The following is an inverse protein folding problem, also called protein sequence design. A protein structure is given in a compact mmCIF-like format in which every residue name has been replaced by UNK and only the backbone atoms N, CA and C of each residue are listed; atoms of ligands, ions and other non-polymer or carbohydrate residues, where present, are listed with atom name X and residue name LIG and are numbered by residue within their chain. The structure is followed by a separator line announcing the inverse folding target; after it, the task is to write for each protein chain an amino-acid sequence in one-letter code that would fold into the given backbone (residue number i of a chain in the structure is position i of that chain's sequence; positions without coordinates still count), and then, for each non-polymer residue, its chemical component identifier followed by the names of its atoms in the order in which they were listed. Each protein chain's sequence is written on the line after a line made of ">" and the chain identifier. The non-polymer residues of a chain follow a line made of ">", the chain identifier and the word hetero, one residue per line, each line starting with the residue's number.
data_IF_832462871209
#
_entry.id   IF_832462871209
#
_cell.length_a   1.000
_cell.length_b   1.000
_cell.length_c   1.000
_cell.angle_alpha   90.00
_cell.angle_beta   90.00
_cell.angle_gamma   90.00
#
_symmetry.space_group_name_H-M   'P 1'
#
loop_
_entity.id
_entity.type
_entity.pdbx_description
1 polymer ?
#
# COMPACT_ATOMS: atom_id res chain seq x y z
N UNK A 1 0.69 9.71 7.89
CA UNK A 1 0.45 9.52 6.31
C UNK A 1 -1.49 8.81 6.82
N UNK A 2 -2.41 9.00 6.68
CA UNK A 2 -3.91 8.81 6.64
C UNK A 2 -4.77 8.57 5.24
N UNK A 3 -5.61 7.04 5.66
CA UNK A 3 -6.90 7.35 5.30
C UNK A 3 -7.91 8.33 5.90
N UNK A 4 -8.58 9.41 4.87
CA UNK A 4 -9.21 10.73 5.68
C UNK A 4 -10.61 10.26 5.09
N UNK A 5 -11.09 9.74 4.26
CA UNK A 5 -12.59 9.85 3.67
C UNK A 5 -13.54 8.84 4.75
N UNK A 6 -13.60 8.39 5.80
CA UNK A 6 -14.14 8.45 6.80
C UNK A 6 -14.11 9.38 7.57
N UNK A 7 -13.53 10.48 8.38
CA UNK A 7 -13.21 11.80 8.84
C UNK A 7 -14.46 12.61 7.69
N UNK A 8 -13.97 12.67 6.49
CA UNK A 8 -14.60 13.40 5.72
C UNK A 8 -16.69 12.57 5.51
N UNK A 9 -16.66 12.17 5.84
CA UNK A 9 -17.98 11.52 5.08
C UNK A 9 -17.83 10.73 4.32
N UNK A 10 -16.76 10.32 3.75
CA UNK A 10 -16.70 9.39 2.65
C UNK A 10 -16.63 7.79 2.82
N UNK A 11 -16.91 6.76 2.10
CA UNK A 11 -16.76 5.53 2.49
C UNK A 11 -15.64 5.07 1.40
N UNK A 12 -14.36 4.99 2.33
CA UNK A 12 -13.03 4.16 0.88
C UNK A 12 -13.81 2.89 0.01
N UNK A 13 -13.14 3.56 -1.23
CA UNK A 13 -13.30 2.68 -2.53
C UNK A 13 -12.92 1.21 -1.80
N UNK A 14 -13.46 0.41 -2.96
CA UNK A 14 -13.14 -1.18 -2.63
C UNK A 14 -11.70 -1.20 -3.16
N UNK A 15 -11.53 -0.37 -4.03
CA UNK A 15 -10.06 -1.26 -4.41
C UNK A 15 -9.23 -0.14 -3.53
N UNK A 16 -9.18 0.89 -2.83
CA UNK A 16 -8.56 1.47 -1.98
C UNK A 16 -7.99 0.36 -0.33
N UNK A 17 -9.97 -0.10 -0.35
CA UNK A 17 -9.43 -0.76 0.76
C UNK A 17 -8.75 -2.38 0.58
N UNK A 18 -8.67 -3.03 -0.73
CA UNK A 18 -7.88 -4.12 -1.23
C UNK A 18 -6.23 -3.55 -1.58
N UNK A 19 -6.05 -2.56 -1.41
CA UNK A 19 -4.72 -2.16 -1.71
C UNK A 19 -4.36 -1.90 -0.32
N UNK A 20 -4.69 -1.26 0.79
CA UNK A 20 -4.64 -1.12 1.81
C UNK A 20 -4.42 -2.11 2.54
N UNK A 21 -5.35 -3.25 2.79
CA UNK A 21 -4.94 -4.69 3.03
C UNK A 21 -4.11 -5.37 2.51
N UNK A 22 -3.19 -5.28 1.57
CA UNK A 22 -1.75 -5.80 1.28
C UNK A 22 -0.63 -5.21 1.95
N UNK A 23 -0.88 -4.08 3.08
CA UNK A 23 0.18 -2.86 3.15
C UNK A 23 0.24 -2.93 4.65
N UNK A 24 -0.91 -2.26 5.27
CA UNK A 24 -1.04 -2.31 6.60
C UNK A 24 -1.46 -3.34 7.52
N UNK A 25 -0.43 -3.65 8.51
CA UNK A 25 -0.78 -4.43 9.37
C UNK A 25 -2.43 -4.60 10.03
N UNK A 26 -2.17 -6.30 10.65
CA UNK A 26 -3.71 -6.24 10.78
C UNK A 26 -4.01 -5.60 12.30
N UNK A 27 -3.14 -5.27 13.27
CA UNK A 27 -2.90 -4.70 14.68
C UNK A 27 -2.91 -3.28 14.34
N UNK A 28 -3.01 -2.51 13.58
CA UNK A 28 -3.21 -1.35 12.90
C UNK A 28 -4.29 -0.94 12.11
N UNK A 29 -4.70 -1.80 11.28
CA UNK A 29 -6.12 -2.02 10.50
C UNK A 29 -7.20 -1.17 10.89
N UNK A 30 -7.83 -1.32 11.58
CA UNK A 30 -9.37 -0.29 12.59
C UNK A 30 -8.72 0.86 12.83
N UNK A 31 -7.48 1.24 13.26
CA UNK A 31 -6.69 2.65 13.56
C UNK A 31 -6.22 3.40 11.98
N UNK A 32 -6.26 2.72 11.06
CA UNK A 32 -5.33 2.88 10.38
C UNK A 32 -6.68 3.53 9.42
N UNK A 33 -7.70 2.78 9.03
CA UNK A 33 -8.85 2.74 8.34
C UNK A 33 -10.04 2.78 8.16
N UNK A 34 -10.61 2.52 9.71
CA UNK A 34 -12.03 2.44 10.43
C UNK A 34 -12.27 3.77 11.22
N UNK A 35 -11.27 4.16 11.91
CA UNK A 35 -11.00 5.40 12.27
C UNK A 35 -10.37 6.70 12.18
N UNK A 36 -9.52 5.86 10.91
CA UNK A 36 -9.16 7.29 10.15
C UNK A 36 -8.21 8.45 11.07
N UNK A 37 -7.08 7.57 11.70
CA UNK A 37 -5.89 7.59 12.52
C UNK A 37 -5.11 8.78 11.74
N UNK A 38 -4.19 9.66 11.93
CA UNK A 38 -3.19 10.19 11.58
C UNK A 38 -2.31 9.75 12.15
N UNK A 39 -1.23 8.71 11.10
CA UNK A 39 -0.04 8.76 11.76
C UNK A 39 1.40 9.62 11.23
N UNK A 40 2.16 10.08 12.30
CA UNK A 40 3.31 10.90 11.77
C UNK A 40 4.21 9.82 11.01
N UNK A 41 5.33 10.75 10.46
CA UNK A 41 5.95 10.07 8.92
C UNK A 41 6.85 8.95 9.55
N UNK A 42 6.95 8.73 10.47
CA UNK A 42 8.04 7.48 11.49
C UNK A 42 6.58 6.51 11.50
N UNK A 43 6.02 6.89 12.03
CA UNK A 43 5.23 5.53 12.69
C UNK A 43 4.45 5.04 11.51
N UNK A 44 4.45 5.49 10.55
CA UNK A 44 3.76 4.78 9.15
C UNK A 44 4.41 3.54 8.64
N UNK A 45 5.67 3.56 8.84
CA UNK A 45 6.47 2.38 8.83
C UNK A 45 6.16 0.80 9.82
N UNK A 46 6.00 1.04 11.27
CA UNK A 46 4.86 0.84 12.14
C UNK A 46 3.61 -0.08 11.42
N UNK A 47 3.04 1.37 10.98
CA UNK A 47 1.62 0.98 10.51
C UNK A 47 1.98 0.05 9.11
N UNK A 48 2.93 -0.27 8.34
CA UNK A 48 2.57 -0.84 7.04
C UNK A 48 2.27 0.31 5.61
N UNK A 49 2.44 1.79 5.79
CA UNK A 49 2.20 2.82 5.04
C UNK A 49 3.11 3.01 4.26
N UNK A 50 4.02 2.70 4.92
CA UNK A 50 6.12 2.85 4.34
C UNK A 50 7.16 2.02 4.63
N UNK A 51 7.68 1.62 3.88
CA UNK A 51 8.96 0.29 4.51
C UNK A 51 9.91 1.34 4.67
N UNK A 52 10.52 2.33 4.16
CA UNK A 52 11.50 3.10 5.17
C UNK A 52 11.24 4.94 5.19
N UNK A 53 11.80 5.33 6.28
CA UNK A 53 12.12 6.93 6.50
C UNK A 53 13.08 7.31 6.32
N UNK A 54 13.55 8.48 5.55
CA UNK A 54 14.73 8.75 5.62
C UNK A 54 14.53 10.49 5.11
N UNK A 55 15.98 11.22 5.86
CA UNK A 55 16.30 12.73 5.54
C UNK A 55 15.39 13.19 4.14
N UNK A 56 14.98 14.34 3.96
CA UNK A 56 14.49 14.62 2.79
C UNK A 56 15.92 14.51 1.57
N UNK A 57 16.71 15.05 1.93
CA UNK A 57 17.47 15.46 1.00
C UNK A 57 18.35 13.81 0.19
N UNK A 58 18.27 12.45 0.98
CA UNK A 58 18.33 11.53 0.86
C UNK A 58 17.52 10.64 0.15
N UNK A 59 16.18 10.85 -0.24
CA UNK A 59 14.82 10.37 -0.56
C UNK A 59 15.76 9.74 -1.72
N UNK A 60 16.17 10.69 -2.64
CA UNK A 60 16.51 10.11 -4.07
C UNK A 60 17.94 8.76 -3.77
N UNK A 61 18.89 9.30 -3.21
CA UNK A 61 19.65 8.67 -3.32
C UNK A 61 19.50 7.56 -2.42
N UNK A 62 18.48 7.46 -1.55
CA UNK A 62 18.05 6.04 -1.22
C UNK A 62 17.71 5.50 -1.53
N UNK A 63 16.45 5.61 -2.78
CA UNK A 63 15.56 4.81 -3.10
C UNK A 63 15.70 4.32 -4.67
N UNK A 64 17.38 5.12 -5.03
CA UNK A 64 18.42 4.13 -6.20
C UNK A 64 19.30 3.29 -5.42
N UNK A 65 19.21 3.54 -4.31
CA UNK A 65 20.34 2.38 -3.40
C UNK A 65 19.72 0.57 -3.64
N UNK A 66 17.83 1.01 -2.91
CA UNK A 66 16.96 -0.19 -2.69
C UNK A 66 17.25 -0.71 -3.82
N UNK A 67 16.65 0.21 -5.41
CA UNK A 67 16.07 -0.65 -6.18
C UNK A 67 17.65 -1.10 -7.27
N UNK A 68 18.70 -0.83 -7.32
CA UNK A 68 20.05 -1.27 -7.51
C UNK A 68 20.11 -2.54 -6.52
N UNK A 69 20.27 -2.57 -5.29
CA UNK A 69 19.95 -4.01 -4.70
C UNK A 69 18.98 -4.75 -5.05
N UNK A 70 17.55 -4.25 -5.12
CA UNK A 70 16.38 -5.08 -5.60
C UNK A 70 16.72 -5.89 -7.23
N UNK A 71 17.28 -4.59 -8.25
CA UNK A 71 17.95 -5.60 -9.20
C UNK A 71 18.87 -6.47 -9.46
N UNK A 72 19.60 -6.52 -8.59
CA UNK A 72 20.57 -7.84 -7.59
C UNK A 72 19.29 -9.66 -8.09
N UNK A 73 18.11 -9.42 -7.55
CA UNK A 73 17.73 -10.24 -7.07
C UNK A 73 17.53 -11.35 -8.61
N UNK A 74 16.85 -12.55 -8.60
CA UNK A 74 17.03 -13.55 -9.71
C UNK A 74 15.59 -13.39 -10.50
N UNK A 75 15.69 -13.00 -12.01
CA UNK A 75 14.79 -12.91 -12.77
C UNK A 75 14.63 -14.65 -13.53
N UNK A 76 13.29 -15.36 -13.60
CA UNK A 76 12.41 -14.71 -13.57
C UNK A 76 11.65 -14.78 -12.16
N UNK A 77 12.14 -15.07 -11.44
CA UNK A 77 12.04 -16.19 -9.74
C UNK A 77 11.52 -14.98 -9.17
N UNK A 78 11.88 -14.01 -9.23
CA UNK A 78 11.38 -12.46 -8.53
C UNK A 78 9.68 -12.51 -8.59
N UNK A 79 9.72 -12.45 -10.27
CA UNK A 79 8.40 -12.08 -10.88
C UNK A 79 7.33 -13.16 -10.79
N UNK A 80 7.98 -14.41 -10.47
CA UNK A 80 7.10 -15.60 -10.90
C UNK A 80 6.56 -15.75 -9.27
N UNK A 81 7.23 -14.88 -8.11
CA UNK A 81 6.78 -15.26 -6.87
C UNK A 81 5.64 -14.02 -6.40
N UNK A 82 6.52 -12.64 -7.28
CA UNK A 82 5.41 -11.32 -6.95
C UNK A 82 4.00 -11.87 -7.76
N UNK A 83 4.13 -12.78 -8.67
CA UNK A 83 2.77 -12.69 -9.48
C UNK A 83 2.09 -13.67 -8.95
N UNK A 84 2.08 -14.68 -8.18
CA UNK A 84 1.84 -15.44 -6.95
C UNK A 84 1.29 -14.97 -6.09
N UNK A 85 1.59 -14.32 -5.09
CA UNK A 85 1.33 -13.41 -4.02
C UNK A 85 0.39 -12.07 -4.27
N UNK A 86 0.37 -11.75 -5.52
CA UNK A 86 -0.07 -10.44 -5.52
C UNK A 86 -1.64 -10.77 -6.53
N UNK A 87 -1.91 -12.41 -7.25
CA UNK A 87 -2.65 -12.51 -7.87
C UNK A 87 -4.04 -12.30 -7.17
N UNK A 88 -4.44 -12.57 -6.63
CA UNK A 88 -5.62 -12.56 -5.75
C UNK A 88 -6.45 -10.96 -5.55
N UNK A 89 -5.30 -10.25 -5.07
CA UNK A 89 -5.25 -8.70 -4.84
C UNK A 89 -6.06 -8.22 -6.00
N UNK A 90 -4.88 -8.21 -6.39
CA UNK A 90 -5.04 -7.80 -8.23
C UNK A 90 -6.07 -7.70 -8.72
N UNK A 91 -6.77 -9.40 -8.52
CA UNK A 91 -7.81 -9.99 -9.22
C UNK A 91 -9.06 -8.63 -8.47
N UNK A 92 -9.18 -8.94 -7.13
CA UNK A 92 -10.50 -8.16 -6.41
C UNK A 92 -10.31 -6.71 -7.28
N UNK A 93 -8.98 -6.00 -7.19
CA UNK A 93 -8.71 -4.48 -6.93
C UNK A 93 -9.45 -4.50 -8.38
N UNK A 94 -9.26 -5.20 -9.68
CA UNK A 94 -9.48 -4.90 -11.24
C UNK A 94 -11.18 -5.39 -11.51
N UNK A 95 -12.00 -6.29 -10.54
CA UNK A 95 -12.90 -6.58 -10.26
C UNK A 95 -13.49 -5.41 -9.63
N UNK A 96 -13.40 -5.23 -8.67
CA UNK A 96 -13.78 -3.64 -8.01
C UNK A 96 -14.13 -2.18 -8.90
N UNK A 97 -13.14 -1.98 -9.44
CA UNK A 97 -12.99 -1.24 -10.49
C UNK A 97 -13.58 -1.41 -12.01
N UNK A 98 -14.07 -2.54 -12.04
CA UNK A 98 -14.90 -2.80 -13.53
C UNK A 98 -16.56 -2.50 -12.65
N UNK A 99 -16.64 -2.71 -11.80
CA UNK A 99 -17.96 -2.99 -10.94
C UNK A 99 -18.32 -1.02 -10.66
N UNK A 100 -17.40 -0.36 -10.27
CA UNK A 100 -17.47 1.14 -10.10
C UNK A 100 -17.83 1.70 -11.87
N UNK A 101 -16.85 1.17 -12.77
CA UNK A 101 -17.25 1.62 -13.57
C UNK A 101 -18.39 1.54 -14.75
N UNK A 102 -19.38 0.42 -14.26
CA UNK A 102 -20.40 0.09 -14.61
C UNK A 102 -21.48 0.61 -13.95
N UNK A 103 -21.35 1.36 -12.99
CA UNK A 103 -22.33 2.51 -11.47
C UNK A 103 -22.18 2.98 -11.87
N UNK A 104 -21.31 4.19 -13.12
CA UNK A 104 -21.21 5.30 -13.27
C UNK A 104 -21.89 5.58 -14.85
#
# INVERSE_FOLDING_TARGET
>A
MQANETRNGMSIPTPILEISKSRILKNHWYRAILNAEAYSISDSVAAGYLDEVVEPDDLMSKSLEVAKDLATLSHPHYKLTKDLDQKDVLGRINSSIEEMSKAS
#
